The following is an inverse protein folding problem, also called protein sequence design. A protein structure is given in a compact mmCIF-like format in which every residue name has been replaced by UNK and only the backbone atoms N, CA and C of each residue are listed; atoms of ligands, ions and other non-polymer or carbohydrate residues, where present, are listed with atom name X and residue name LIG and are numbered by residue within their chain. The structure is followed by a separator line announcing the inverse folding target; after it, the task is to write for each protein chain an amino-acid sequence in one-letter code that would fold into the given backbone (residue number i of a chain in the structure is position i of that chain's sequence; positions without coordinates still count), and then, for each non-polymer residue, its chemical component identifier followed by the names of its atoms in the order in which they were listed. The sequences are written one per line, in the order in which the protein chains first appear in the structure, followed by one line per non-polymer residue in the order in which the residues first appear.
data_IF_604053162242
#
_entry.id   IF_604053162242
#
_cell.length_a   1.000
_cell.length_b   1.000
_cell.length_c   1.000
_cell.angle_alpha   90.00
_cell.angle_beta   90.00
_cell.angle_gamma   90.00
#
_symmetry.space_group_name_H-M   'P 1'
#
loop_
_entity.id
_entity.type
_entity.pdbx_description
1 polymer ?
#
# COMPACT_ATOMS: atom_id res chain seq x y z
N UNK A 1 -16.49 -4.47 -4.81
CA UNK A 1 -14.79 -4.07 -5.07
C UNK A 1 -14.09 -2.41 -5.01
N UNK A 2 -13.08 -2.31 -4.86
CA UNK A 2 -12.57 -1.29 -4.80
C UNK A 2 -12.84 -0.03 -6.23
N UNK A 3 -12.98 -0.44 -6.78
CA UNK A 3 -13.28 0.04 -8.23
C UNK A 3 -14.54 1.17 -7.77
N UNK A 4 -14.38 2.03 -8.77
CA UNK A 4 -15.48 3.42 -8.65
C UNK A 4 -16.71 2.55 -9.17
N UNK A 5 -16.85 1.51 -9.75
CA UNK A 5 -17.86 0.79 -10.53
C UNK A 5 -18.04 -0.42 -9.73
N UNK A 6 -17.33 -0.58 -8.32
CA UNK A 6 -17.14 -1.63 -7.71
C UNK A 6 -16.66 -2.87 -7.84
N UNK A 7 -15.53 -2.72 -8.91
CA UNK A 7 -14.93 -3.68 -9.75
C UNK A 7 -13.67 -4.56 -8.36
N UNK A 8 -13.48 -5.53 -8.99
CA UNK A 8 -12.00 -6.09 -8.12
C UNK A 8 -10.94 -5.73 -8.52
N UNK A 9 -9.62 -5.36 -7.65
CA UNK A 9 -8.64 -4.88 -8.22
C UNK A 9 -7.32 -6.17 -7.65
N UNK A 10 -6.32 -6.12 -8.64
CA UNK A 10 -5.39 -6.92 -8.18
C UNK A 10 -4.09 -5.73 -8.47
N UNK A 11 -3.54 -5.92 -6.90
CA UNK A 11 -2.12 -5.05 -6.49
C UNK A 11 -1.13 -5.99 -6.53
N UNK A 12 -0.10 -5.63 -6.96
CA UNK A 12 1.39 -5.91 -6.66
C UNK A 12 2.11 -5.39 -6.23
N UNK A 13 3.01 -5.11 -5.24
CA UNK A 13 3.83 -4.54 -4.21
C UNK A 13 5.14 -4.84 -4.16
N UNK A 14 6.10 -3.84 -4.67
CA UNK A 14 7.66 -4.21 -4.67
C UNK A 14 8.50 -3.49 -3.25
N UNK A 15 9.53 -4.28 -2.96
CA UNK A 15 10.20 -3.04 -2.44
C UNK A 15 11.26 -3.33 -2.87
N UNK A 16 12.00 -1.50 -3.37
CA UNK A 16 13.20 -1.21 -4.21
C UNK A 16 14.13 -0.63 -3.20
N UNK A 17 15.19 -1.02 -2.81
CA UNK A 17 16.63 -0.63 -1.43
C UNK A 17 17.52 0.00 -2.29
N UNK A 18 17.28 0.11 -3.54
CA UNK A 18 18.22 0.53 -4.36
C UNK A 18 18.06 1.90 -5.60
N UNK A 19 18.54 2.78 -5.52
CA UNK A 19 17.94 3.86 -7.11
C UNK A 19 19.39 4.39 -7.57
N UNK A 20 19.40 5.42 -8.19
CA UNK A 20 20.36 5.91 -8.53
C UNK A 20 19.71 7.16 -9.38
N UNK A 21 20.90 8.28 -10.01
CA UNK A 21 19.61 9.47 -10.77
C UNK A 21 19.36 10.56 -9.40
N UNK A 22 18.27 11.59 -9.87
CA UNK A 22 17.67 12.51 -8.80
C UNK A 22 16.50 12.28 -9.40
N UNK A 23 15.65 11.98 -8.21
CA UNK A 23 13.92 11.99 -7.83
C UNK A 23 13.39 12.99 -8.28
N UNK A 24 12.30 12.97 -9.01
CA UNK A 24 11.27 13.91 -9.04
C UNK A 24 10.16 14.43 -7.99
N UNK A 25 10.11 15.74 -8.03
CA UNK A 25 9.70 16.02 -6.25
C UNK A 25 7.93 15.84 -6.72
N UNK A 26 7.24 15.73 -7.97
CA UNK A 26 6.29 15.91 -8.61
C UNK A 26 6.16 15.22 -9.74
N UNK A 27 4.64 14.80 -9.78
CA UNK A 27 3.81 14.06 -10.96
C UNK A 27 2.76 14.49 -11.30
N UNK A 28 1.67 14.29 -12.17
CA UNK A 28 0.15 14.79 -12.51
C UNK A 28 -0.58 14.27 -11.54
N UNK A 29 -0.21 13.32 -10.65
CA UNK A 29 -1.07 12.68 -10.44
C UNK A 29 -1.07 13.46 -8.26
N UNK A 30 0.31 14.12 -7.94
CA UNK A 30 0.69 15.29 -6.94
C UNK A 30 1.84 15.37 -6.52
N UNK A 31 2.59 15.51 -5.40
CA UNK A 31 3.78 15.66 -5.00
C UNK A 31 4.11 14.26 -3.98
N UNK A 32 6.25 14.01 -4.29
CA UNK A 32 6.60 13.24 -4.55
C UNK A 32 7.33 13.44 -2.83
N UNK A 33 7.13 12.95 -2.03
CA UNK A 33 8.08 12.99 -0.83
C UNK A 33 8.38 12.18 0.00
N UNK A 34 9.63 12.46 0.43
CA UNK A 34 10.72 11.19 1.60
C UNK A 34 10.01 11.42 3.02
N UNK A 35 9.42 9.97 3.28
CA UNK A 35 8.52 10.13 4.64
C UNK A 35 9.14 8.94 5.26
N UNK A 36 9.92 9.17 6.74
CA UNK A 36 10.29 8.11 7.74
C UNK A 36 9.28 7.03 7.64
N UNK A 37 9.51 5.43 7.87
CA UNK A 37 8.86 4.57 7.48
C UNK A 37 7.73 4.62 8.74
N UNK A 38 8.94 5.26 9.72
CA UNK A 38 7.91 4.95 11.48
C UNK A 38 6.62 5.89 11.21
N UNK A 39 6.51 7.08 10.38
CA UNK A 39 5.92 8.05 10.55
C UNK A 39 4.59 7.73 9.09
N UNK A 40 4.75 6.42 8.63
CA UNK A 40 3.87 6.30 7.79
C UNK A 40 1.97 6.31 8.60
N UNK A 41 2.12 6.04 9.84
CA UNK A 41 0.66 5.44 10.03
C UNK A 41 -0.05 6.99 10.41
N UNK A 42 0.42 7.99 10.20
CA UNK A 42 0.21 9.31 10.17
C UNK A 42 -0.49 9.84 9.57
N UNK A 43 0.14 9.30 8.22
CA UNK A 43 -0.72 9.80 6.87
C UNK A 43 -1.77 9.53 6.74
N UNK A 44 -2.54 10.42 6.58
CA UNK A 44 -4.04 9.74 5.39
C UNK A 44 -4.25 9.03 4.37
N UNK A 45 -4.00 7.87 5.00
CA UNK A 45 -4.00 6.73 3.78
C UNK A 45 -5.48 6.16 4.30
N UNK A 46 -5.68 4.99 2.88
CA UNK A 46 -6.47 4.34 3.02
C UNK A 46 -6.57 2.89 3.88
N UNK A 47 -8.24 2.57 4.46
CA UNK A 47 -7.84 2.02 5.21
C UNK A 47 -7.39 0.27 4.87
N UNK A 48 -7.49 0.00 3.49
CA UNK A 48 -6.59 -1.40 3.57
C UNK A 48 -4.99 -1.26 3.25
N UNK A 49 -4.41 -0.13 3.37
CA UNK A 49 -3.26 0.55 3.02
C UNK A 49 -2.44 0.28 4.94
N UNK A 50 -3.14 0.82 5.26
CA UNK A 50 -3.40 0.83 6.72
C UNK A 50 -2.68 -0.83 7.18
N UNK A 51 -3.42 -1.98 6.61
CA UNK A 51 -3.15 -3.39 7.14
C UNK A 51 -1.89 -3.95 6.40
N UNK A 52 -1.98 -3.82 4.95
CA UNK A 52 -0.70 -4.17 4.18
C UNK A 52 0.40 -3.39 4.56
N UNK A 53 0.50 -2.32 4.48
CA UNK A 53 1.96 -1.61 4.90
C UNK A 53 2.70 -2.30 5.87
N UNK A 54 2.39 -2.31 7.29
CA UNK A 54 2.64 -2.96 8.25
C UNK A 54 3.93 -4.07 7.56
N UNK A 55 2.81 -5.32 6.68
CA UNK A 55 3.66 -6.96 6.13
C UNK A 55 4.91 -6.09 5.59
N UNK A 56 4.80 -4.96 4.98
CA UNK A 56 6.16 -4.62 4.06
C UNK A 56 7.46 -4.17 4.82
N UNK A 57 7.01 -3.59 5.72
CA UNK A 57 8.17 -2.91 6.58
C UNK A 57 8.17 -3.51 8.04
N UNK A 58 7.99 -5.11 7.96
CA UNK A 58 8.24 -5.76 9.00
C UNK A 58 9.65 -6.61 8.76
N UNK A 59 9.83 -7.41 9.93
CA UNK A 59 10.91 -7.67 9.94
C UNK A 59 10.86 -9.45 9.65
N UNK A 60 9.61 -9.87 8.68
CA UNK A 60 9.33 -11.11 7.98
C UNK A 60 9.35 -10.90 6.37
N UNK A 61 11.03 -11.22 5.85
CA UNK A 61 11.40 -11.04 4.84
C UNK A 61 10.56 -12.23 3.51
N UNK A 62 9.23 -12.90 3.93
CA UNK A 62 8.51 -13.34 3.24
C UNK A 62 7.31 -12.27 2.57
N UNK A 63 6.74 -12.59 1.31
CA UNK A 63 5.81 -12.64 0.70
C UNK A 63 4.73 -12.48 0.89
N UNK A 64 4.11 -11.62 0.72
CA UNK A 64 2.15 -11.80 1.17
C UNK A 64 1.34 -12.30 0.11
N UNK A 65 0.46 -12.46 0.41
CA UNK A 65 -1.00 -12.80 -0.28
C UNK A 65 -2.11 -12.40 0.95
N UNK A 66 -2.67 -11.09 -0.03
CA UNK A 66 -4.04 -10.49 0.91
C UNK A 66 -4.91 -10.38 0.35
N UNK A 67 -5.92 -9.96 0.85
CA UNK A 67 -7.32 -10.03 0.70
C UNK A 67 -8.23 -8.96 1.05
N UNK A 68 -8.33 -8.13 0.49
CA UNK A 68 -9.39 -6.92 1.40
C UNK A 68 -10.98 -6.99 0.30
N UNK A 69 -11.59 -7.08 1.04
CA UNK A 69 -13.53 -7.22 0.10
C UNK A 69 -13.52 -5.42 0.52
N UNK A 70 -13.78 -4.77 -0.51
CA UNK A 70 -14.49 -3.94 -0.07
C UNK A 70 -16.11 -3.07 -0.88
N UNK A 71 -16.77 -2.72 0.19
CA UNK A 71 -18.57 -2.04 -0.13
C UNK A 71 -18.44 -0.82 -0.21
N UNK A 72 -18.93 0.19 -1.12
CA UNK A 72 -19.42 1.56 -1.38
C UNK A 72 -18.24 2.45 -0.72
N UNK A 73 -17.19 2.17 -0.75
CA UNK A 73 -15.64 2.56 -0.32
C UNK A 73 -15.17 2.50 0.74
N UNK A 74 -15.55 1.49 1.66
CA UNK A 74 -15.47 1.08 2.95
C UNK A 74 -14.70 -0.39 2.75
N UNK A 75 -13.41 -0.44 3.32
CA UNK A 75 -12.84 -2.14 3.58
C UNK A 75 -13.74 -2.78 4.53
N UNK A 76 -14.13 -4.09 4.18
CA UNK A 76 -15.53 -4.79 5.39
C UNK A 76 -14.15 -5.58 6.30
N UNK A 77 -13.15 -6.18 5.32
CA UNK A 77 -12.46 -6.98 5.97
C UNK A 77 -11.10 -7.10 5.52
N UNK A 78 -10.15 -7.78 6.24
CA UNK A 78 -9.12 -8.09 5.74
C UNK A 78 -8.63 -9.73 6.46
N UNK A 79 -7.64 -10.19 5.43
CA UNK A 79 -7.53 -11.60 5.38
C UNK A 79 -5.76 -11.75 4.92
N UNK A 80 -4.71 -12.34 5.54
CA UNK A 80 -3.18 -12.20 4.13
C UNK A 80 -2.61 -13.85 4.94
N UNK A 81 -1.85 -14.52 3.96
CA UNK A 81 -1.07 -15.47 4.36
C UNK A 81 0.16 -15.02 3.82
N UNK A 82 1.16 -15.40 4.73
CA UNK A 82 3.10 -15.34 4.66
C UNK A 82 2.95 -16.36 3.48
N UNK A 83 4.17 -16.68 2.20
CA UNK A 83 4.14 -17.56 1.55
C UNK A 83 5.83 -17.89 1.60
#
# INVERSE_FOLDING_TARGET
GFGRNGEDWLGFVFVVDGWSGTPLESNPEGTLEWVEVERIPELPLWDGDRQFLPLVFDADPRPFHGVMPYRDGKMESWSFSRL
#
